data_IF_788716128954
#
_entry.id   IF_788716128954
#
_cell.length_a   1.000
_cell.length_b   1.000
_cell.length_c   1.000
_cell.angle_alpha   90.00
_cell.angle_beta   90.00
_cell.angle_gamma   90.00
#
_symmetry.space_group_name_H-M   'P 1'
#
loop_
_entity.id
_entity.type
_entity.pdbx_description
1 polymer ?
#
# COMPACT_ATOMS: atom_id res chain seq x y z
N UNK A 1 5.09 2.66 -1.95
CA UNK A 1 5.72 4.28 -1.03
C UNK A 1 7.23 3.98 -0.38
N UNK A 2 8.25 4.84 -1.18
CA UNK A 2 9.30 5.31 -0.28
C UNK A 2 9.59 5.26 1.21
N UNK A 3 8.94 5.93 1.67
CA UNK A 3 9.11 6.22 3.17
C UNK A 3 8.69 4.84 3.73
N UNK A 4 7.59 3.69 3.24
CA UNK A 4 7.51 2.62 4.11
C UNK A 4 8.17 1.86 3.41
N UNK A 5 9.12 1.36 2.15
CA UNK A 5 9.95 0.49 1.56
C UNK A 5 11.46 0.71 2.31
N UNK A 6 11.78 2.36 2.82
CA UNK A 6 12.99 2.51 3.75
C UNK A 6 12.62 1.65 4.75
N UNK A 7 11.89 2.32 6.03
CA UNK A 7 11.53 1.79 7.12
C UNK A 7 11.35 -0.14 7.12
N UNK A 8 10.82 -0.32 6.20
CA UNK A 8 10.77 -1.84 6.18
C UNK A 8 12.16 -2.01 6.40
N UNK A 9 12.82 -2.09 5.32
CA UNK A 9 14.37 -2.52 5.36
C UNK A 9 15.23 -2.12 5.99
N UNK A 10 15.39 -0.88 6.32
CA UNK A 10 16.01 -0.49 7.86
C UNK A 10 16.27 -1.12 8.95
N UNK A 11 14.89 -1.45 9.13
CA UNK A 11 14.34 -2.35 10.55
C UNK A 11 14.61 -3.78 10.20
N UNK A 12 14.01 -4.27 9.39
CA UNK A 12 14.18 -5.95 8.70
C UNK A 12 16.09 -6.32 8.49
N UNK A 13 16.45 -5.34 7.65
CA UNK A 13 18.58 -5.36 7.70
C UNK A 13 18.55 -5.31 8.65
N UNK A 14 18.68 -4.16 9.53
CA UNK A 14 18.98 -4.17 11.00
C UNK A 14 19.08 -5.98 11.92
N UNK A 15 17.41 -6.33 12.04
CA UNK A 15 17.26 -7.79 12.03
C UNK A 15 17.93 -8.63 11.95
N UNK A 16 18.01 -8.81 11.07
CA UNK A 16 19.16 -9.71 9.95
C UNK A 16 21.07 -9.36 10.30
N UNK A 17 20.94 -8.84 10.84
CA UNK A 17 22.89 -8.64 11.36
C UNK A 17 23.32 -7.69 9.61
N UNK A 18 22.36 -7.03 9.20
CA UNK A 18 22.68 -6.38 8.67
C UNK A 18 22.91 -4.81 8.95
N UNK A 19 23.98 -3.97 8.30
CA UNK A 19 24.64 -2.52 8.65
C UNK A 19 23.98 -1.97 7.72
N UNK A 20 23.51 -0.74 7.66
CA UNK A 20 23.15 0.49 6.72
C UNK A 20 23.72 1.55 6.84
N UNK A 21 24.70 2.48 6.31
CA UNK A 21 25.26 3.59 6.52
C UNK A 21 24.66 4.88 5.78
N UNK A 22 24.06 6.10 6.51
CA UNK A 22 23.46 6.71 5.66
C UNK A 22 25.10 7.66 5.24
N UNK A 23 24.90 8.23 3.86
CA UNK A 23 25.91 9.15 3.72
C UNK A 23 25.55 10.24 3.30
N UNK A 24 24.31 10.74 2.21
CA UNK A 24 24.04 11.85 1.97
C UNK A 24 22.59 11.81 2.14
N UNK A 25 21.83 12.69 2.26
CA UNK A 25 20.47 12.91 2.23
C UNK A 25 19.55 12.00 1.25
N UNK A 26 18.94 11.13 1.49
CA UNK A 26 18.28 9.74 0.82
C UNK A 26 19.53 9.23 0.14
N UNK A 27 20.76 8.72 0.54
CA UNK A 27 21.83 7.79 -0.13
C UNK A 27 22.46 7.02 1.15
N UNK A 28 22.69 5.80 0.90
CA UNK A 28 23.22 4.67 1.79
C UNK A 28 23.98 4.17 1.42
N UNK A 29 25.12 3.34 2.21
CA UNK A 29 25.76 2.59 2.01
C UNK A 29 25.43 0.85 2.77
N UNK A 30 26.01 -0.14 2.21
CA UNK A 30 25.41 -1.31 2.72
C UNK A 30 27.51 -1.95 2.66
N UNK A 31 28.55 -1.67 3.43
CA UNK A 31 29.92 -2.57 4.00
C UNK A 31 29.57 -3.88 3.59
N UNK A 32 28.82 -4.99 4.37
CA UNK A 32 28.13 -5.91 4.38
C UNK A 32 26.80 -6.69 4.26
N UNK A 33 26.95 -7.40 3.30
CA UNK A 33 25.55 -8.16 3.16
C UNK A 33 25.67 -9.39 4.02
N UNK A 34 24.70 -9.68 5.29
CA UNK A 34 24.87 -11.38 5.65
C UNK A 34 24.63 -12.37 4.63
N UNK A 35 25.16 -13.28 5.20
CA UNK A 35 25.28 -14.98 4.49
C UNK A 35 24.09 -15.07 3.81
N UNK A 36 22.91 -15.10 5.22
CA UNK A 36 21.81 -15.67 5.25
C UNK A 36 20.95 -14.85 4.04
N UNK A 37 21.19 -13.96 3.60
CA UNK A 37 20.37 -13.00 3.15
C UNK A 37 21.02 -13.01 1.21
N UNK A 38 22.22 -13.69 1.01
CA UNK A 38 23.06 -13.75 0.18
C UNK A 38 22.45 -15.59 -0.37
N UNK A 39 22.28 -16.42 0.82
CA UNK A 39 21.91 -17.59 0.81
C UNK A 39 20.43 -17.36 0.05
N UNK A 40 19.50 -17.00 0.66
CA UNK A 40 18.39 -16.83 0.40
C UNK A 40 18.05 -16.39 -1.32
N UNK A 41 18.40 -15.64 -1.33
CA UNK A 41 19.04 -14.87 -2.89
C UNK A 41 19.21 -16.26 -4.05
N UNK A 42 19.79 -16.91 -3.55
CA UNK A 42 20.53 -17.80 -4.30
C UNK A 42 18.90 -18.89 -4.64
N UNK A 43 18.15 -18.99 -3.87
CA UNK A 43 17.07 -19.88 -3.56
C UNK A 43 16.29 -19.64 -4.40
N UNK A 44 15.64 -18.30 -3.99
CA UNK A 44 14.83 -17.36 -5.07
C UNK A 44 14.96 -17.37 -6.39
N UNK A 45 16.20 -16.95 -6.64
CA UNK A 45 16.76 -16.81 -8.35
C UNK A 45 16.70 -16.17 -9.49
N UNK A 46 16.40 -14.97 -8.14
CA UNK A 46 15.68 -13.62 -9.31
C UNK A 46 16.13 -12.65 -9.84
N UNK A 47 16.71 -12.73 -10.35
CA UNK A 47 17.68 -11.05 -11.71
C UNK A 47 19.16 -11.26 -11.52
N UNK A 48 19.92 -10.58 -11.01
CA UNK A 48 21.12 -9.94 -10.75
C UNK A 48 21.70 -10.47 -9.51
N UNK A 49 22.84 -11.36 -8.92
CA UNK A 49 22.90 -11.77 -7.76
C UNK A 49 23.11 -10.85 -6.62
N UNK A 50 22.74 -11.18 -5.03
CA UNK A 50 23.11 -10.02 -4.33
C UNK A 50 24.31 -10.14 -4.13
N UNK A 51 25.17 -9.01 -4.21
CA UNK A 51 26.00 -8.64 -3.80
C UNK A 51 26.60 -8.96 -2.40
N UNK A 52 27.97 -8.72 -2.24
CA UNK A 52 28.20 -8.90 -0.65
C UNK A 52 28.42 -7.17 0.09
N UNK A 53 28.64 -6.39 -0.61
CA UNK A 53 28.46 -5.02 -0.83
C UNK A 53 27.61 -4.17 -1.58
N UNK A 54 27.55 -2.79 -1.34
CA UNK A 54 26.88 -2.32 -1.82
C UNK A 54 27.32 -0.55 -1.49
N UNK A 55 27.85 0.23 -2.71
CA UNK A 55 28.84 1.39 -2.39
C UNK A 55 27.58 2.38 -2.10
N UNK A 56 26.80 2.49 -2.93
CA UNK A 56 25.84 3.27 -3.22
C UNK A 56 24.23 2.94 -3.11
N UNK A 57 23.17 2.77 -2.33
CA UNK A 57 22.10 2.69 -2.99
C UNK A 57 20.98 4.22 -2.63
N UNK A 58 19.58 3.80 -2.91
CA UNK A 58 19.00 4.66 -2.31
C UNK A 58 17.18 3.66 -2.49
N UNK A 59 16.29 4.91 -1.55
CA UNK A 59 14.98 4.10 -1.90
C UNK A 59 13.88 4.90 -2.81
N UNK A 60 14.30 6.12 -3.27
CA UNK A 60 13.43 6.83 -4.15
C UNK A 60 14.17 6.70 -5.59
N UNK A 61 13.19 7.07 -6.92
CA UNK A 61 13.57 7.16 -7.71
C UNK A 61 14.56 8.07 -8.16
N UNK A 62 14.26 9.58 -7.79
CA UNK A 62 14.40 10.71 -7.88
C UNK A 62 16.52 11.00 -7.34
N UNK A 63 16.76 9.64 -6.44
CA UNK A 63 17.66 9.62 -5.70
C UNK A 63 19.42 8.95 -6.45
N UNK A 64 18.45 8.33 -7.63
CA UNK A 64 19.41 7.41 -8.31
C UNK A 64 20.24 7.80 -9.15
N UNK A 65 20.16 9.11 -9.35
CA UNK A 65 21.25 10.35 -10.78
C UNK A 65 21.01 11.22 -9.93
N UNK A 66 22.08 11.82 -9.29
CA UNK A 66 22.49 12.84 -8.69
C UNK A 66 23.56 13.79 -9.39
N UNK A 67 23.38 15.00 -9.95
CA UNK A 67 24.54 15.43 -11.25
C UNK A 67 25.93 15.68 -10.37
N UNK A 68 27.04 15.18 -10.11
CA UNK A 68 28.04 15.28 -10.08
C UNK A 68 28.62 14.01 -9.11
N UNK A 69 27.76 13.36 -8.82
CA UNK A 69 27.89 11.91 -8.18
C UNK A 69 27.24 10.50 -8.91
N UNK A 70 28.42 9.37 -8.59
CA UNK A 70 28.11 8.31 -8.99
C UNK A 70 26.89 7.62 -9.34
N UNK A 71 26.16 6.91 -9.61
CA UNK A 71 25.00 6.24 -9.69
C UNK A 71 24.60 5.54 -8.06
N UNK A 72 23.20 5.55 -7.78
CA UNK A 72 23.07 5.08 -6.87
C UNK A 72 21.89 4.15 -7.23
N UNK A 73 22.02 2.62 -6.65
CA UNK A 73 21.44 1.16 -7.00
C UNK A 73 19.92 1.60 -6.00
N UNK A 74 18.83 1.95 -6.86
CA UNK A 74 17.73 1.47 -6.44
C UNK A 74 16.96 -0.01 -5.61
N UNK A 75 16.77 0.27 -4.36
CA UNK A 75 16.39 -0.59 -3.55
C UNK A 75 15.11 -0.47 -3.65
N UNK A 76 13.94 -1.29 -4.04
CA UNK A 76 12.30 -1.25 -4.04
C UNK A 76 12.07 -2.72 -4.35
N UNK A 77 11.08 -3.53 -4.25
CA UNK A 77 10.31 -4.84 -4.27
C UNK A 77 10.66 -5.27 -5.78
N UNK A 78 11.31 -5.88 -5.97
CA UNK A 78 11.65 -6.94 -6.96
C UNK A 78 13.31 -6.92 -6.93
N UNK A 79 13.47 -5.40 -6.03
CA UNK A 79 15.14 -5.83 -6.47
C UNK A 79 15.40 -7.01 -5.36
N UNK A 80 16.34 -8.02 -5.94
CA UNK A 80 16.75 -9.31 -5.51
C UNK A 80 17.15 -8.83 -3.68
N UNK A 81 17.98 -8.07 -3.11
CA UNK A 81 18.08 -7.88 -1.64
C UNK A 81 17.18 -7.56 -1.00
N UNK A 82 16.14 -6.74 -1.41
CA UNK A 82 14.78 -6.36 -1.39
C UNK A 82 13.94 -7.26 -0.92
N UNK A 83 14.17 -8.43 -1.88
CA UNK A 83 12.96 -9.55 -1.89
C UNK A 83 13.74 -11.04 -1.08
N UNK A 84 15.50 -10.77 -0.87
CA UNK A 84 15.94 -11.92 0.08
C UNK A 84 15.66 -11.29 1.30
N UNK A 85 15.37 -9.94 1.46
CA UNK A 85 15.10 -9.40 3.11
C UNK A 85 13.68 -9.86 3.61
N UNK A 86 12.90 -9.32 2.51
CA UNK A 86 11.29 -9.69 2.74
C UNK A 86 11.01 -11.30 3.04
N UNK A 87 11.46 -12.19 2.31
CA UNK A 87 11.30 -13.18 2.71
C UNK A 87 11.87 -13.97 3.63
N UNK A 88 12.90 -13.54 3.88
CA UNK A 88 14.02 -13.65 5.53
C UNK A 88 13.09 -13.34 6.63
N UNK A 89 12.89 -12.01 6.49
CA UNK A 89 11.59 -11.33 7.38
C UNK A 89 10.41 -12.20 7.78
N UNK A 90 10.07 -12.53 6.86
CA UNK A 90 8.43 -13.58 6.49
C UNK A 90 8.61 -14.76 7.22
N UNK A 91 9.33 -15.26 6.75
CA UNK A 91 10.10 -17.04 7.54
C UNK A 91 10.37 -16.88 9.59
N UNK A 92 11.17 -15.94 9.37
CA UNK A 92 11.57 -15.90 10.48
C UNK A 92 10.00 -15.54 11.77
N UNK A 93 9.03 -14.30 11.15
CA UNK A 93 8.16 -13.73 11.96
C UNK A 93 6.41 -14.23 11.61
N UNK A 94 6.42 -15.19 10.35
CA UNK A 94 5.22 -15.91 10.21
C UNK A 94 4.28 -16.79 11.24
N UNK A 95 5.18 -17.04 12.38
CA UNK A 95 4.68 -18.12 13.48
C UNK A 95 3.97 -16.47 14.67
N UNK A 96 4.90 -15.96 14.69
CA UNK A 96 4.31 -14.92 15.82
C UNK A 96 3.23 -14.10 15.49
N UNK A 97 3.12 -13.88 14.12
CA UNK A 97 1.59 -12.91 13.70
C UNK A 97 0.43 -13.86 13.95
N UNK A 98 0.51 -15.34 13.97
CA UNK A 98 -0.60 -15.94 14.63
C UNK A 98 -0.75 -16.25 16.58
N UNK A 99 0.10 -15.46 16.67
CA UNK A 99 0.06 -15.71 18.41
C UNK A 99 -1.01 -14.73 18.71
N UNK A 100 -1.09 -13.83 17.99
CA UNK A 100 -1.99 -12.26 18.10
C UNK A 100 -1.04 -11.27 19.00
N UNK A 101 -1.75 -10.24 18.91
CA UNK A 101 -0.90 -9.50 19.98
C UNK A 101 -2.21 -8.21 20.43
N UNK A 102 -1.32 -7.56 21.64
CA UNK A 102 -2.13 -6.12 22.08
C UNK A 102 -1.31 -4.93 21.38
N UNK A 103 -2.30 -4.06 21.06
CA UNK A 103 -2.00 -3.00 20.36
C UNK A 103 -2.94 -1.85 21.07
N UNK A 104 -1.87 -0.60 21.49
CA UNK A 104 -2.67 1.13 22.08
C UNK A 104 -3.36 1.66 21.00
N UNK A 105 -4.34 1.88 20.88
CA UNK A 105 -4.55 3.18 20.11
C UNK A 105 -4.91 4.29 20.58
N UNK A 106 -3.55 5.49 20.82
CA UNK A 106 -3.38 6.41 21.76
C UNK A 106 -4.72 7.78 20.88
N UNK A 107 -4.79 7.44 19.88
CA UNK A 107 -5.93 9.00 19.09
C UNK A 107 -7.60 8.43 19.73
N UNK A 108 -7.70 7.19 19.72
CA UNK A 108 -9.02 7.19 20.29
C UNK A 108 -8.98 6.84 21.52
N UNK A 109 -10.12 8.27 21.71
CA UNK A 109 -10.45 8.24 22.85
C UNK A 109 -11.58 7.58 23.90
N UNK A 110 -11.90 6.60 22.98
CA UNK A 110 -13.39 5.52 23.16
C UNK A 110 -12.86 4.50 24.27
N UNK A 111 -14.16 4.02 24.44
CA UNK A 111 -13.57 2.79 26.12
C UNK A 111 -14.07 1.30 25.08
N UNK A 112 -14.31 1.27 23.60
CA UNK A 112 -14.87 -0.17 23.11
C UNK A 112 -13.38 -0.48 22.34
N UNK A 113 -13.21 -1.36 22.99
CA UNK A 113 -11.55 -2.79 22.43
C UNK A 113 -12.48 -2.98 21.06
N UNK A 114 -11.50 -3.33 20.72
CA UNK A 114 -11.79 -3.66 18.92
C UNK A 114 -10.53 -4.86 18.73
N UNK A 115 -11.34 -5.87 17.90
CA UNK A 115 -10.08 -6.85 17.38
C UNK A 115 -9.98 -7.10 15.82
N UNK A 116 -8.62 -6.54 15.75
CA UNK A 116 -7.90 -6.91 14.37
C UNK A 116 -7.86 -7.76 14.00
N UNK A 117 -8.12 -7.99 12.78
CA UNK A 117 -7.80 -9.20 11.45
C UNK A 117 -7.11 -8.57 10.74
N UNK A 118 -5.70 -9.70 10.51
CA UNK A 118 -4.80 -8.91 9.47
C UNK A 118 -5.47 -10.37 8.01
N UNK A 119 -5.41 -10.09 7.21
CA UNK A 119 -6.35 -10.78 5.77
C UNK A 119 -5.52 -11.00 4.55
N UNK A 120 -4.91 -11.54 3.89
CA UNK A 120 -4.37 -11.77 2.98
C UNK A 120 -5.02 -12.17 1.71
N UNK A 121 -4.69 -11.63 0.77
CA UNK A 121 -6.07 -11.63 -0.58
C UNK A 121 -4.67 -11.95 -1.63
N UNK A 122 -4.74 -12.93 -2.75
CA UNK A 122 -3.65 -12.97 -3.91
C UNK A 122 -4.89 -12.77 -4.65
N UNK A 123 -4.67 -12.26 -6.12
CA UNK A 123 -4.62 -12.44 -7.54
C UNK A 123 -4.18 -12.74 -7.95
N UNK A 124 -4.60 -13.60 -9.03
CA UNK A 124 -3.29 -14.76 -10.21
C UNK A 124 -3.81 -14.76 -11.34
N UNK A 125 -2.52 -15.16 -12.26
CA UNK A 125 -3.05 -14.88 -13.79
C UNK A 125 -3.08 -16.67 -14.34
N UNK A 126 -3.42 -16.56 -15.45
CA UNK A 126 -3.67 -18.01 -16.39
C UNK A 126 -2.00 -18.75 -16.62
N UNK A 127 -0.96 -18.11 -16.17
CA UNK A 127 0.21 -17.95 -16.40
C UNK A 127 0.39 -19.05 -15.30
N UNK A 128 1.51 -20.31 -15.68
CA UNK A 128 2.38 -20.77 -14.72
C UNK A 128 3.34 -21.04 -14.57
N UNK A 129 4.40 -20.97 -13.76
CA UNK A 129 5.54 -21.11 -13.31
C UNK A 129 5.97 -22.52 -13.95
N UNK A 130 7.54 -22.33 -13.65
CA UNK A 130 7.88 -23.77 -13.29
C UNK A 130 7.84 -25.04 -13.07
N UNK A 131 7.00 -24.52 -11.53
CA UNK A 131 6.73 -25.56 -10.37
C UNK A 131 4.74 -25.99 -10.89
N UNK A 132 4.54 -25.20 -12.09
CA UNK A 132 3.42 -25.37 -11.92
C UNK A 132 1.91 -24.60 -11.35
N UNK A 133 2.52 -23.72 -10.74
CA UNK A 133 1.79 -23.03 -9.90
C UNK A 133 1.26 -21.73 -10.62
N UNK A 134 -0.14 -20.82 -10.43
CA UNK A 134 -0.08 -19.58 -11.02
C UNK A 134 0.48 -18.36 -10.63
N UNK A 135 0.59 -17.56 -11.53
CA UNK A 135 1.63 -16.58 -11.27
C UNK A 135 0.87 -15.45 -10.34
N UNK A 136 1.15 -15.30 -9.30
CA UNK A 136 0.77 -13.93 -8.59
C UNK A 136 0.82 -12.81 -9.40
N UNK A 137 -0.06 -11.74 -9.50
CA UNK A 137 0.01 -10.64 -10.20
C UNK A 137 -0.42 -9.30 -9.29
N UNK A 138 -1.49 -10.13 -8.27
CA UNK A 138 -1.38 -9.11 -7.10
C UNK A 138 -1.79 -9.53 -5.85
N UNK A 139 -1.21 -9.01 -4.55
CA UNK A 139 -1.29 -9.04 -3.33
C UNK A 139 -1.65 -8.33 -2.42
N UNK A 140 -2.93 -8.12 -2.17
CA UNK A 140 -2.99 -6.83 -1.13
C UNK A 140 -3.78 -7.41 0.30
N UNK A 141 -3.18 -7.00 1.80
CA UNK A 141 -2.87 -7.06 2.82
C UNK A 141 -4.33 -5.91 2.75
N UNK A 142 -5.31 -6.88 3.69
CA UNK A 142 -6.69 -6.05 4.02
C UNK A 142 -6.40 -6.38 5.93
N UNK A 143 -7.74 -5.24 6.27
CA UNK A 143 -7.50 -5.11 7.65
C UNK A 143 -9.55 -5.13 8.16
N UNK A 144 -9.93 -6.16 8.86
CA UNK A 144 -11.22 -6.11 9.32
C UNK A 144 -11.00 -5.75 10.99
N UNK A 145 -12.28 -4.82 11.29
CA UNK A 145 -12.10 -5.18 12.82
C UNK A 145 -13.32 -4.95 12.98
N UNK A 146 -13.67 -6.09 14.37
CA UNK A 146 -14.85 -6.32 14.82
C UNK A 146 -14.71 -5.46 16.58
N UNK A 147 -15.85 -5.07 17.24
CA UNK A 147 -16.46 -4.65 18.28
C UNK A 147 -17.13 -5.55 19.44
N UNK A 148 -17.16 -5.32 20.66
CA UNK A 148 -17.80 -6.44 21.17
C UNK A 148 -19.51 -7.11 21.17
N UNK A 149 -19.57 -5.88 20.25
CA UNK A 149 -21.10 -5.92 19.92
C UNK A 149 -21.34 -6.70 18.01
N UNK A 150 -20.32 -7.42 17.95
CA UNK A 150 -20.38 -8.04 16.61
C UNK A 150 -20.36 -6.71 15.67
N UNK A 151 -20.20 -5.63 15.78
CA UNK A 151 -20.20 -4.54 14.28
C UNK A 151 -18.77 -4.90 13.27
N UNK A 152 -18.74 -4.68 12.27
CA UNK A 152 -17.63 -5.30 11.82
C UNK A 152 -17.63 -4.36 10.80
N UNK A 153 -16.16 -3.80 10.93
CA UNK A 153 -16.04 -2.79 9.37
C UNK A 153 -14.46 -2.61 9.08
N UNK A 154 -14.21 -1.90 7.73
CA UNK A 154 -12.46 -2.25 7.44
C UNK A 154 -12.09 -1.38 8.36
N UNK A 155 -10.68 -1.79 8.37
CA UNK A 155 -9.50 -1.14 9.59
C UNK A 155 -8.82 -0.30 8.38
N UNK A 156 -8.97 -0.12 7.56
CA UNK A 156 -8.04 0.89 6.51
C UNK A 156 -6.70 0.68 5.77
N UNK A 157 -6.00 1.11 5.71
CA UNK A 157 -4.91 0.56 5.50
C UNK A 157 -3.85 1.09 6.22
N UNK A 158 -3.13 -0.30 6.72
CA UNK A 158 -1.91 -0.53 7.68
C UNK A 158 -2.16 0.11 8.95
N UNK A 159 -3.35 0.30 9.90
CA UNK A 159 -3.91 0.44 10.84
C UNK A 159 -2.92 0.22 12.10
N UNK A 160 -1.92 -0.61 12.17
CA UNK A 160 -1.17 -0.89 12.78
C UNK A 160 0.22 0.16 12.92
N UNK A 161 0.50 0.61 11.93
CA UNK A 161 1.31 1.97 11.90
C UNK A 161 0.68 2.94 12.74
N UNK A 162 -0.21 3.27 13.28
CA UNK A 162 -1.16 4.23 13.90
C UNK A 162 -1.14 3.81 15.85
N UNK A 163 -0.51 2.86 15.66
CA UNK A 163 -1.04 2.02 16.97
C UNK A 163 0.35 1.79 18.05
N UNK A 164 0.17 1.66 19.24
CA UNK A 164 1.74 1.77 20.03
C UNK A 164 2.02 0.30 20.79
N UNK A 165 2.96 -0.35 21.35
CA UNK A 165 2.67 -1.23 22.10
C UNK A 165 2.10 -1.14 23.42
N UNK A 166 1.71 -1.93 24.08
CA UNK A 166 1.56 -1.77 25.70
C UNK A 166 2.81 -2.23 26.16
N UNK A 167 2.97 -1.25 27.55
CA UNK A 167 3.88 -1.42 28.84
C UNK A 167 3.44 -2.54 29.49
N UNK A 168 4.70 -3.46 30.38
CA UNK A 168 3.73 -4.16 31.55
C UNK A 168 2.70 -3.63 32.18
N UNK A 169 2.70 -2.32 32.69
CA UNK A 169 1.49 -1.86 33.71
C UNK A 169 0.43 -1.46 32.73
N UNK A 170 0.12 -1.31 31.82
CA UNK A 170 -0.98 -1.22 30.50
C UNK A 170 -1.41 -2.80 30.82
N UNK A 171 -1.03 -3.65 30.02
CA UNK A 171 -1.59 -5.56 29.92
C UNK A 171 -1.60 -5.45 31.59
N UNK A 172 -1.08 -5.30 32.62
CA UNK A 172 -1.71 -5.50 33.90
C UNK A 172 -3.06 -4.52 33.89
N UNK A 173 -3.04 -3.58 33.97
CA UNK A 173 -4.26 -2.81 33.81
C UNK A 173 -5.81 -3.17 33.29
N UNK A 174 -5.40 -3.92 31.54
CA UNK A 174 -6.38 -4.58 30.61
C UNK A 174 -6.68 -5.90 30.92
N UNK A 175 -5.85 -6.70 31.69
CA UNK A 175 -6.15 -8.15 31.80
C UNK A 175 -7.50 -8.58 31.57
N UNK A 176 -8.29 -8.18 32.21
CA UNK A 176 -9.68 -8.37 32.24
C UNK A 176 -10.83 -8.52 31.16
N UNK A 177 -10.07 -7.04 29.87
CA UNK A 177 -10.59 -7.12 28.52
C UNK A 177 -9.50 -8.32 27.98
N UNK A 178 -8.46 -8.74 28.24
CA UNK A 178 -7.77 -9.73 27.13
C UNK A 178 -8.79 -10.67 27.52
N UNK A 179 -8.64 -11.19 28.74
CA UNK A 179 -9.40 -12.44 29.34
C UNK A 179 -10.66 -12.29 29.23
N UNK A 180 -11.73 -11.21 28.00
CA UNK A 180 -13.19 -11.25 27.86
C UNK A 180 -13.75 -12.38 27.05
N UNK A 181 -15.13 -12.87 27.82
CA UNK A 181 -15.69 -14.02 26.77
C UNK A 181 -15.56 -13.41 25.38
N UNK A 182 -16.01 -12.77 24.93
CA UNK A 182 -16.04 -12.15 23.60
C UNK A 182 -14.99 -12.68 22.58
N UNK A 183 -13.74 -12.44 22.85
CA UNK A 183 -12.42 -12.77 22.39
C UNK A 183 -12.25 -14.33 22.03
N UNK A 184 -12.99 -14.92 22.86
CA UNK A 184 -13.19 -16.86 22.67
C UNK A 184 -13.82 -17.12 21.55
N UNK A 185 -15.18 -15.90 21.49
CA UNK A 185 -15.89 -16.64 20.07
C UNK A 185 -15.00 -17.11 18.72
N UNK A 186 -15.40 -18.12 18.24
CA UNK A 186 -14.59 -18.08 16.43
C UNK A 186 -14.98 -17.18 15.98
N UNK A 187 -14.66 -15.91 15.60
CA UNK A 187 -14.49 -14.59 14.94
C UNK A 187 -13.92 -15.05 13.61
N UNK A 188 -13.03 -15.50 12.80
CA UNK A 188 -12.32 -16.16 12.17
C UNK A 188 -13.00 -16.04 10.65
N UNK A 189 -14.55 -17.08 10.76
CA UNK A 189 -15.15 -17.58 9.58
C UNK A 189 -16.11 -16.14 9.27
N UNK A 190 -16.62 -15.24 10.13
CA UNK A 190 -17.27 -14.42 10.37
C UNK A 190 -16.04 -12.75 9.20
N UNK A 191 -14.92 -12.95 9.93
CA UNK A 191 -14.07 -12.08 8.73
C UNK A 191 -13.67 -12.37 7.57
N UNK A 192 -13.76 -13.49 7.50
CA UNK A 192 -13.55 -14.25 6.03
C UNK A 192 -14.55 -13.80 5.10
N UNK A 193 -15.71 -14.56 6.04
CA UNK A 193 -17.09 -13.99 4.97
C UNK A 193 -17.41 -12.34 4.58
N UNK A 194 -17.07 -11.85 5.65
CA UNK A 194 -16.79 -10.26 5.20
C UNK A 194 -16.22 -9.75 4.47
N UNK A 195 -14.53 -10.03 4.21
CA UNK A 195 -13.55 -10.14 3.43
C UNK A 195 -14.05 -10.62 2.06
N UNK A 196 -14.77 -11.89 2.41
CA UNK A 196 -15.08 -12.12 0.64
C UNK A 196 -16.27 -11.24 0.35
N UNK A 197 -16.96 -11.25 1.01
CA UNK A 197 -18.26 -9.97 0.33
C UNK A 197 -17.93 -8.46 -0.28
N UNK A 198 -16.88 -8.43 0.97
CA UNK A 198 -16.79 -6.60 1.02
C UNK A 198 -15.51 -6.02 0.22
N UNK A 199 -14.33 -6.99 0.69
CA UNK A 199 -13.24 -6.28 0.31
C UNK A 199 -12.24 -7.19 -0.88
N UNK A 200 -12.69 -8.61 -1.35
CA UNK A 200 -12.10 -9.34 -2.43
C UNK A 200 -12.97 -8.58 -3.68
N UNK A 201 -13.87 -8.27 -3.37
CA UNK A 201 -14.16 -7.93 -5.11
C UNK A 201 -13.52 -6.55 -5.63
N UNK A 202 -13.49 -5.48 -4.62
CA UNK A 202 -13.06 -3.92 -5.50
C UNK A 202 -11.47 -4.53 -5.44
N UNK A 203 -10.76 -5.55 -4.92
CA UNK A 203 -9.53 -5.57 -5.36
C UNK A 203 -9.44 -6.30 -6.30
N UNK A 204 -10.31 -7.58 -6.85
CA UNK A 204 -10.46 -8.33 -7.86
C UNK A 204 -10.45 -7.89 -8.88
N UNK A 205 -11.55 -6.73 -9.09
CA UNK A 205 -12.27 -5.87 -10.36
C UNK A 205 -11.01 -5.06 -10.59
N UNK A 206 -10.71 -4.09 -9.90
CA UNK A 206 -9.28 -3.57 -9.81
C UNK A 206 -7.96 -4.10 -10.60
N UNK A 207 -7.55 -4.93 -10.27
CA UNK A 207 -6.88 -6.07 -10.97
C UNK A 207 -6.94 -6.36 -12.65
N UNK A 208 -8.48 -6.73 -12.31
CA UNK A 208 -9.02 -7.75 -13.51
C UNK A 208 -8.88 -6.45 -14.69
N UNK A 209 -9.78 -5.14 -14.29
CA UNK A 209 -9.64 -4.66 -15.67
C UNK A 209 -8.66 -3.68 -15.81
N UNK A 210 -7.36 -3.28 -15.01
CA UNK A 210 -6.54 -3.30 -14.92
C UNK A 210 -5.35 -3.81 -16.12
N UNK A 211 -5.40 -5.33 -15.83
CA UNK A 211 -4.75 -6.71 -16.41
C UNK A 211 -5.57 -6.61 -17.96
N UNK A 212 -6.52 -6.36 -17.91
CA UNK A 212 -7.17 -7.03 -19.55
C UNK A 212 -7.33 -5.86 -20.46
N UNK A 213 -7.17 -4.59 -19.95
CA UNK A 213 -6.59 -3.30 -20.71
C UNK A 213 -5.22 -3.47 -21.22
N UNK A 214 -4.35 -3.49 -20.45
CA UNK A 214 -2.76 -3.74 -20.77
C UNK A 214 -2.58 -5.05 -21.66
N UNK A 215 -3.45 -6.33 -21.67
CA UNK A 215 -3.31 -7.46 -22.28
C UNK A 215 -3.95 -6.64 -23.60
N UNK A 216 -5.45 -6.02 -23.93
CA UNK A 216 -5.77 -5.51 -25.27
C UNK A 216 -4.77 -4.70 -26.12
N UNK A 217 -4.13 -3.75 -25.14
CA UNK A 217 -3.21 -2.82 -25.45
C UNK A 217 -2.56 -3.57 -26.44
N UNK A 218 -1.79 -4.60 -25.93
CA UNK A 218 -0.55 -5.24 -25.87
C UNK A 218 -0.69 -6.51 -27.16
N UNK A 219 -1.79 -6.70 -27.30
CA UNK A 219 -2.63 -7.88 -28.45
C UNK A 219 -2.25 -7.10 -29.57
N UNK A 220 -3.10 -5.50 -29.64
CA UNK A 220 -3.53 -4.64 -30.74
C UNK A 220 -2.00 -4.53 -31.06
N UNK A 221 -1.02 -4.37 -30.33
CA UNK A 221 0.24 -3.70 -30.98
C UNK A 221 1.62 -4.87 -31.30
N UNK A 222 1.14 -6.46 -30.76
CA UNK A 222 1.54 -7.24 -31.42
C UNK A 222 0.94 -7.49 -32.83
N UNK A 223 -0.62 -7.79 -32.72
CA UNK A 223 -1.10 -8.26 -33.91
C UNK A 223 -0.14 -6.87 -34.90
N UNK A 224 -0.85 -5.83 -35.09
CA UNK A 224 -0.36 -4.93 -35.72
C UNK A 224 1.18 -4.92 -36.55
N UNK A 225 2.43 -5.55 -35.64
CA UNK A 225 3.49 -5.34 -36.07
C UNK A 225 3.82 -6.56 -36.92
N UNK A 226 3.66 -7.57 -35.82
CA UNK A 226 3.73 -9.20 -36.28
C UNK A 226 3.27 -9.53 -37.74
N UNK A 227 1.81 -8.84 -38.25
CA UNK A 227 1.31 -9.10 -39.28
C UNK A 227 1.57 -8.42 -40.27
N UNK A 228 2.37 -6.93 -40.00
CA UNK A 228 3.20 -6.17 -41.11
C UNK A 228 4.10 -7.13 -41.34
N UNK A 229 5.62 -7.62 -40.55
CA UNK A 229 6.61 -8.29 -40.93
C UNK A 229 6.43 -9.26 -41.96
N UNK A 230 4.84 -10.12 -40.68
CA UNK A 230 4.67 -11.46 -41.70
C UNK A 230 4.24 -11.25 -43.28
N UNK A 231 3.60 -9.77 -43.58
CA UNK A 231 3.43 -10.07 -45.12
C UNK A 231 4.40 -9.42 -45.50
N UNK A 232 5.31 -8.30 -44.78
CA UNK A 232 6.69 -8.38 -45.83
C UNK A 232 7.28 -9.48 -46.38
N UNK A 233 7.55 -10.31 -45.26
CA UNK A 233 8.42 -11.62 -45.63
C UNK A 233 7.66 -12.31 -46.59
N UNK A 234 6.67 -12.51 -46.45
CA UNK A 234 5.80 -13.24 -47.73
C UNK A 234 5.63 -12.96 -49.12
N UNK A 235 5.68 -11.35 -49.11
CA UNK A 235 5.52 -10.79 -50.29
C UNK A 235 7.10 -10.87 -51.27
N UNK A 236 8.24 -10.45 -50.20
CA UNK A 236 9.22 -10.81 -50.77
C UNK A 236 9.61 -12.05 -50.96
N UNK A 237 9.12 -13.31 -50.36
CA UNK A 237 8.85 -14.88 -50.77
C UNK A 237 8.91 -15.00 -51.87
N UNK A 238 7.49 -14.11 -52.70
CA UNK A 238 7.00 -14.80 -53.53
C UNK A 238 7.84 -13.55 -55.02
N UNK A 239 8.49 -12.01 -54.60
CA UNK A 239 9.14 -11.73 -55.79
C UNK A 239 10.56 -12.37 -55.59
N UNK A 240 11.26 -12.76 -54.89
CA UNK A 240 12.29 -13.37 -54.74
C UNK A 240 12.34 -15.20 -55.84
N UNK A 241 11.28 -15.62 -55.83
CA UNK A 241 10.44 -16.92 -56.38
C UNK A 241 10.40 -16.31 -58.11
N UNK A 242 9.42 -15.23 -58.37
CA UNK A 242 9.46 -14.50 -59.64
C UNK A 242 10.72 -14.18 -60.16
N UNK A 243 11.57 -14.11 -59.68
CA UNK A 243 13.57 -13.57 -60.13
C UNK A 243 13.97 -14.88 -60.19
N UNK A 244 13.61 -16.11 -59.53
CA UNK A 244 14.42 -17.25 -59.63
C UNK A 244 13.82 -18.09 -60.90
N UNK A 245 12.55 -17.34 -61.12
CA UNK A 245 11.43 -18.34 -62.58
C UNK A 245 12.27 -17.56 -63.71
N UNK A 246 12.77 -16.05 -63.66
CA UNK A 246 13.06 -15.10 -64.71
C UNK A 246 14.85 -15.55 -64.74
N UNK A 247 15.36 -16.52 -64.52
CA UNK A 247 16.44 -17.05 -64.17
C UNK A 247 17.62 -16.24 -64.04
N UNK A 248 17.41 -15.43 -62.72
CA UNK A 248 18.20 -14.28 -62.09
C UNK A 248 18.49 -14.85 -60.93
N UNK A 249 19.76 -14.68 -60.13
CA UNK A 249 20.15 -15.06 -59.26
C UNK A 249 20.32 -14.31 -58.03
N UNK A 250 19.34 -14.47 -56.97
CA UNK A 250 18.87 -13.14 -55.80
C UNK A 250 19.85 -13.69 -54.72
N UNK A 251 20.52 -12.79 -54.21
CA UNK A 251 21.50 -12.94 -52.99
C UNK A 251 20.48 -13.82 -51.90
N UNK A 252 19.33 -13.82 -51.88
CA UNK A 252 18.77 -14.11 -50.88
C UNK A 252 17.59 -15.41 -51.30
N UNK A 253 17.84 -16.64 -50.91
CA UNK A 253 16.81 -17.69 -51.59
C UNK A 253 15.52 -17.60 -51.24
N UNK A 254 14.21 -17.70 -51.98
CA UNK A 254 13.08 -17.26 -51.51
C UNK A 254 12.29 -18.14 -50.32
N UNK A 255 13.38 -19.84 -50.04
CA UNK A 255 13.31 -20.49 -49.08
C UNK A 255 13.44 -19.17 -47.51
N UNK A 256 14.45 -18.95 -47.91
CA UNK A 256 14.89 -17.80 -46.19
C UNK A 256 13.88 -17.51 -45.80
N UNK A 257 13.09 -16.16 -46.88
CA UNK A 257 12.26 -15.27 -46.87
C UNK A 257 10.78 -16.36 -46.25
N UNK A 258 10.62 -17.20 -46.43
CA UNK A 258 9.30 -18.29 -46.65
C UNK A 258 9.42 -18.79 -44.80
N UNK A 259 10.59 -19.35 -44.63
CA UNK A 259 10.43 -19.24 -43.09
C UNK A 259 10.81 -18.53 -42.36
N UNK A 260 11.29 -17.35 -42.52
CA UNK A 260 10.92 -16.14 -41.72
C UNK A 260 9.71 -15.45 -41.43
N UNK A 261 8.79 -15.67 -42.58
CA UNK A 261 7.50 -15.51 -42.26
C UNK A 261 6.90 -16.64 -41.26
N UNK A 262 7.10 -17.74 -41.73
CA UNK A 262 6.75 -18.89 -41.25
C UNK A 262 7.20 -18.74 -39.41
N UNK A 263 8.34 -18.70 -38.88
CA UNK A 263 9.15 -18.23 -37.79
C UNK A 263 8.10 -17.24 -37.17
N UNK A 264 7.78 -15.86 -37.77
CA UNK A 264 7.13 -14.99 -37.15
C UNK A 264 5.63 -15.26 -36.96
N UNK A 265 5.51 -15.97 -37.68
CA UNK A 265 3.93 -16.66 -37.61
C UNK A 265 4.29 -17.45 -36.64
N UNK A 266 4.57 -18.62 -36.20
CA UNK A 266 4.50 -19.46 -34.80
C UNK A 266 4.79 -18.08 -33.74
N UNK A 267 5.49 -17.43 -33.90
CA UNK A 267 5.99 -15.96 -32.98
C UNK A 267 4.59 -15.39 -32.46
N UNK A 268 4.16 -15.06 -33.38
CA UNK A 268 2.51 -14.13 -32.96
C UNK A 268 1.41 -15.30 -32.49
N UNK A 269 1.72 -16.30 -32.50
CA UNK A 269 0.75 -17.55 -32.33
C UNK A 269 1.32 -17.87 -30.86
N UNK A 270 2.31 -18.13 -30.50
CA UNK A 270 2.67 -18.61 -29.13
C UNK A 270 2.29 -16.85 -27.98
N UNK A 271 2.28 -15.63 -28.92
CA UNK A 271 2.52 -14.28 -28.04
C UNK A 271 1.06 -14.56 -27.87
N UNK A 272 0.44 -14.84 -28.75
CA UNK A 272 -1.33 -14.53 -28.27
C UNK A 272 -1.54 -15.55 -27.64
N UNK A 273 -1.39 -16.96 -27.60
CA UNK A 273 -1.70 -17.60 -26.30
C UNK A 273 -1.23 -17.24 -25.23
N UNK A 274 -0.06 -16.25 -24.82
CA UNK A 274 0.82 -16.22 -23.68
C UNK A 274 0.10 -15.25 -22.69
N UNK A 275 -0.44 -14.23 -23.87
CA UNK A 275 -0.87 -12.65 -23.43
C UNK A 275 -2.87 -13.08 -23.27
N UNK A 276 -3.36 -14.13 -23.77
CA UNK A 276 -4.74 -14.90 -23.56
C UNK A 276 -4.89 -15.40 -22.00
N UNK A 277 -3.32 -16.35 -21.89
CA UNK A 277 -3.21 -16.66 -20.48
C UNK A 277 -3.10 -15.66 -19.28
N UNK A 278 -2.70 -14.74 -19.11
CA UNK A 278 -2.12 -13.34 -19.25
C UNK A 278 -3.72 -12.49 -18.24
N UNK A 279 -4.86 -12.56 -19.40
CA UNK A 279 -5.77 -12.12 -19.30
C UNK A 279 -6.76 -12.82 -18.48
N UNK A 280 -6.69 -14.06 -18.21
CA UNK A 280 -7.36 -15.06 -17.64
C UNK A 280 -6.66 -14.77 -15.61
N UNK A 281 -7.75 -13.73 -15.44
CA UNK A 281 -7.12 -13.43 -13.78
C UNK A 281 -8.39 -14.50 -13.09
N UNK A 282 -8.11 -15.03 -11.62
CA UNK A 282 -8.43 -15.79 -10.71
C UNK A 282 -8.04 -15.07 -9.65
N UNK A 283 -9.21 -15.12 -8.69
CA UNK A 283 -9.25 -14.15 -7.09
C UNK A 283 -8.72 -15.68 -6.26
N UNK A 284 -7.90 -15.66 -5.32
CA UNK A 284 -7.59 -16.92 -4.42
C UNK A 284 -8.35 -16.49 -3.65
N UNK A 285 -8.73 -17.18 -2.57
CA UNK A 285 -9.49 -17.44 -1.16
C UNK A 285 -8.70 -16.29 -0.41
N UNK A 286 -9.15 -15.45 0.47
CA UNK A 286 -8.17 -14.62 1.23
C UNK A 286 -8.05 -15.49 2.70
N UNK A 287 -6.71 -15.56 3.46
CA UNK A 287 -6.45 -15.92 4.67
C UNK A 287 -6.46 -14.68 5.70
N UNK A 288 -6.81 -15.39 7.18
CA UNK A 288 -5.90 -14.85 7.86
C UNK A 288 -4.87 -15.08 8.31
N UNK A 289 -3.68 -14.21 8.21
CA UNK A 289 -2.40 -14.09 8.78
C UNK A 289 -1.82 -14.01 10.14
N UNK A 290 -2.91 -13.35 10.58
CA UNK A 290 -2.55 -12.57 12.25
C UNK A 290 -3.80 -11.90 12.73
N UNK A 291 -4.01 -11.62 13.97
CA UNK A 291 -4.65 -10.87 14.74
C UNK A 291 -4.26 -10.02 16.04
N UNK A 292 -4.55 -8.88 16.42
CA UNK A 292 -4.67 -7.90 17.47
C UNK A 292 -5.68 -7.69 17.74
N UNK A 293 -5.62 -7.38 19.37
CA UNK A 293 -6.49 -6.62 20.19
C UNK A 293 -6.10 -5.37 20.23
N UNK A 294 -7.03 -4.14 19.97
CA UNK A 294 -6.91 -2.98 19.98
C UNK A 294 -7.10 -2.50 21.13
N UNK A 295 -6.96 -1.73 21.90
CA UNK A 295 -7.17 -1.00 23.13
C UNK A 295 -7.12 0.60 22.50
N UNK A 296 -8.41 0.86 22.67
CA UNK A 296 -8.30 2.67 22.61
C UNK A 296 -7.99 3.17 24.04
N UNK A 297 -7.33 4.59 23.92
CA UNK A 297 -6.59 5.55 25.30
C UNK A 297 -7.48 5.24 25.98
N UNK A 298 -8.64 5.90 25.96
CA UNK A 298 -9.93 6.26 26.80
C UNK A 298 -10.01 5.16 27.66
N UNK A 299 -9.98 3.72 27.33
CA UNK A 299 -10.53 2.44 27.91
C UNK A 299 -8.93 2.40 28.75
N UNK A 300 -7.92 2.31 28.52
CA UNK A 300 -6.84 2.09 29.49
C UNK A 300 -6.69 3.34 30.33
N UNK A 301 -6.81 4.70 29.88
CA UNK A 301 -6.61 5.44 30.82
C UNK A 301 -8.38 5.27 32.03
N UNK A 302 -8.74 4.82 31.62
CA UNK A 302 -10.31 4.76 32.77
C UNK A 302 -9.90 3.32 33.53
N UNK A 303 -9.02 2.68 33.16
CA UNK A 303 -8.76 1.42 33.97
C UNK A 303 -7.64 1.73 34.86
N UNK A 304 -6.66 2.10 34.32
CA UNK A 304 -5.77 2.55 35.32
C UNK A 304 -6.14 4.02 36.47
N UNK A 305 -7.66 4.52 35.93
CA UNK A 305 -8.25 5.52 37.01
C UNK A 305 -7.49 6.95 36.93
N UNK A 306 -7.10 7.13 35.99
CA UNK A 306 -7.03 8.13 35.20
C UNK A 306 -8.16 9.10 35.40
N UNK A 307 -8.39 10.33 35.36
CA UNK A 307 -9.29 11.43 35.29
C UNK A 307 -9.89 11.86 33.75
N UNK A 308 -10.56 11.04 32.85
CA UNK A 308 -10.86 11.52 31.66
C UNK A 308 -11.76 13.09 31.58
N UNK A 309 -10.97 13.40 30.18
CA UNK A 309 -11.54 15.00 29.92
C UNK A 309 -13.15 14.63 30.02
N UNK A 310 -14.09 15.87 30.50
CA UNK A 310 -15.62 15.56 30.17
C UNK A 310 -15.70 15.42 29.06
N UNK A 311 -15.38 16.17 27.92
CA UNK A 311 -15.38 15.67 26.65
C UNK A 311 -15.26 14.75 26.07
N UNK A 312 -14.01 13.50 26.47
CA UNK A 312 -13.67 12.25 26.07
C UNK A 312 -15.04 11.09 26.12
N UNK A 313 -15.27 11.68 27.69
CA UNK A 313 -16.49 10.70 28.52
C UNK A 313 -17.78 10.30 27.75
N UNK A 314 -17.98 11.27 26.61
CA UNK A 314 -19.75 11.18 25.57
C UNK A 314 -18.84 11.18 24.41
N UNK A 315 -18.81 9.55 24.28
CA UNK A 315 -19.19 8.70 22.65
C UNK A 315 -19.97 10.09 21.60
N UNK A 316 -20.88 10.73 21.97
CA UNK A 316 -21.70 11.09 21.23
C UNK A 316 -21.71 12.54 21.13
N UNK A 317 -20.50 13.11 21.86
CA UNK A 317 -20.48 14.55 21.88
C UNK A 317 -19.59 14.53 20.78
N UNK A 318 -18.39 13.74 21.03
CA UNK A 318 -17.34 13.35 19.85
C UNK A 318 -17.87 13.15 18.64
N UNK A 319 -18.71 11.91 18.26
CA UNK A 319 -19.13 11.96 17.00
C UNK A 319 -19.72 13.16 16.47
N UNK A 320 -20.37 13.92 17.08
CA UNK A 320 -21.06 14.91 17.28
C UNK A 320 -20.17 15.86 17.01
N UNK A 321 -18.86 16.11 17.14
CA UNK A 321 -17.69 17.38 16.96
C UNK A 321 -17.04 16.92 15.48
N UNK A 322 -17.10 15.73 15.28
CA UNK A 322 -16.49 15.02 14.04
C UNK A 322 -17.29 15.29 12.79
N UNK A 323 -19.09 14.88 13.32
CA UNK A 323 -20.01 15.15 12.37
C UNK A 323 -19.97 16.84 11.73
N UNK A 324 -19.71 17.34 12.22
CA UNK A 324 -19.81 18.90 12.20
C UNK A 324 -18.52 19.67 11.99
N UNK A 325 -17.41 19.33 12.37
CA UNK A 325 -16.34 18.82 11.02
C UNK A 325 -16.61 18.52 9.63
N UNK A 326 -16.87 17.67 9.65
CA UNK A 326 -16.94 16.84 8.39
C UNK A 326 -17.92 17.51 7.30
N UNK A 327 -19.22 17.69 7.82
CA UNK A 327 -20.01 19.10 7.31
C UNK A 327 -19.83 20.33 7.24
N UNK A 328 -19.09 21.13 7.95
CA UNK A 328 -18.44 22.53 7.21
C UNK A 328 -17.42 22.06 6.33
N UNK A 329 -16.52 21.19 6.25
CA UNK A 329 -15.35 21.11 5.35
C UNK A 329 -16.21 20.56 4.11
N UNK A 330 -16.94 19.81 3.67
CA UNK A 330 -17.90 19.60 2.76
C UNK A 330 -18.80 20.75 2.17
N UNK A 331 -18.94 21.17 2.98
CA UNK A 331 -20.15 22.51 2.53
C UNK A 331 -18.88 24.03 2.01
N UNK A 332 -18.00 23.97 2.96
CA UNK A 332 -16.81 24.93 2.16
C UNK A 332 -15.99 24.40 1.11
N UNK A 333 -16.00 23.05 0.50
CA UNK A 333 -15.83 22.81 -0.69
C UNK A 333 -16.69 22.59 -1.54
N UNK A 334 -18.29 22.82 -1.45
CA UNK A 334 -18.79 22.83 -2.74
C UNK A 334 -18.82 24.71 -2.84
N UNK A 335 -18.76 25.38 -1.65
CA UNK A 335 -18.61 26.84 -1.89
C UNK A 335 -17.70 27.19 -2.64
N UNK A 336 -16.24 26.74 -2.57
CA UNK A 336 -15.32 26.73 -3.41
C UNK A 336 -15.11 26.03 -5.02
N UNK A 337 -16.74 25.03 -5.80
CA UNK A 337 -16.62 24.98 -6.68
C UNK A 337 -16.06 23.08 -6.87
N UNK A 338 -16.10 22.83 -5.70
CA UNK A 338 -15.28 21.26 -5.61
C UNK A 338 -16.57 20.31 -5.45
N UNK A 339 -16.57 19.24 -6.22
CA UNK A 339 -17.62 18.03 -5.63
C UNK A 339 -16.98 16.69 -4.85
N UNK A 340 -17.07 17.58 -3.36
CA UNK A 340 -16.69 16.74 -2.04
C UNK A 340 -17.56 15.14 -1.97
N UNK A 341 -16.16 14.28 -1.99
CA UNK A 341 -16.96 12.98 -1.34
C UNK A 341 -16.60 12.39 -0.18
N UNK A 342 -17.35 12.04 0.87
CA UNK A 342 -16.65 11.36 2.01
C UNK A 342 -15.94 9.51 2.04
N UNK A 343 -15.12 9.55 1.62
CA UNK A 343 -14.01 8.63 2.12
C UNK A 343 -13.71 8.04 3.72
N UNK A 344 -14.13 8.78 4.38
CA UNK A 344 -13.39 8.46 5.77
C UNK A 344 -13.95 7.18 6.11
N UNK A 345 -14.68 6.46 5.68
CA UNK A 345 -15.00 5.01 5.95
C UNK A 345 -13.75 3.80 5.47
N UNK A 346 -13.38 4.51 4.54
CA UNK A 346 -12.01 3.80 3.75
C UNK A 346 -10.92 3.67 4.40
N UNK A 347 -10.57 4.91 5.43
CA UNK A 347 -9.88 5.24 6.10
C UNK A 347 -8.22 5.42 4.58
N UNK A 348 -8.22 5.86 3.88
CA UNK A 348 -6.68 5.99 3.07
C UNK A 348 -6.09 6.58 3.51
N UNK A 349 -6.17 7.38 4.60
CA UNK A 349 -5.04 8.86 5.49
C UNK A 349 -5.68 10.41 4.67
N UNK A 350 -7.23 9.88 4.71
CA UNK A 350 -7.68 11.30 4.18
C UNK A 350 -9.58 11.20 4.19
N UNK A 351 -10.28 12.11 4.92
CA UNK A 351 -11.62 11.93 5.17
C UNK A 351 -12.16 12.23 3.87
N UNK A 352 -12.03 13.32 3.42
CA UNK A 352 -12.78 13.50 1.90
C UNK A 352 -11.79 14.16 0.76
N UNK A 353 -12.00 13.12 -0.70
CA UNK A 353 -11.77 13.23 -1.83
C UNK A 353 -12.82 14.36 -2.37
N UNK A 354 -12.24 15.35 -2.87
CA UNK A 354 -12.62 16.54 -3.80
C UNK A 354 -12.44 16.73 -5.04
N UNK A 355 -12.98 16.90 -5.88
CA UNK A 355 -12.53 17.02 -7.47
C UNK A 355 -13.48 18.67 -7.82
N UNK A 356 -12.48 19.04 -8.95
CA UNK A 356 -13.09 20.10 -10.09
C UNK A 356 -14.21 19.13 -11.27
N UNK A 357 -14.40 20.49 -12.07
CA UNK A 357 -15.34 19.77 -13.12
C UNK A 357 -14.14 19.11 -13.86
N UNK A 358 -13.07 19.88 -13.80
CA UNK A 358 -11.56 19.61 -14.95
C UNK A 358 -10.70 18.22 -14.50
N UNK A 359 -11.06 17.68 -13.29
CA UNK A 359 -10.40 16.04 -12.75
C UNK A 359 -9.49 16.66 -11.60
N UNK A 360 -9.30 17.51 -11.40
CA UNK A 360 -8.19 18.11 -10.61
C UNK A 360 -8.40 17.34 -9.15
N UNK A 361 -7.79 17.08 -8.40
CA UNK A 361 -7.97 16.00 -7.25
C UNK A 361 -7.56 16.64 -5.60
N UNK A 362 -8.22 17.10 -4.61
CA UNK A 362 -7.91 17.74 -3.35
C UNK A 362 -8.02 16.05 -2.22
N UNK A 363 -7.04 15.96 -1.84
CA UNK A 363 -7.37 14.98 -0.41
C UNK A 363 -7.48 15.68 1.08
N UNK A 364 -8.49 16.05 1.76
CA UNK A 364 -8.21 16.43 3.10
C UNK A 364 -8.62 15.50 4.10
N UNK A 365 -8.28 16.02 4.93
CA UNK A 365 -7.96 15.15 6.35
C UNK A 365 -9.01 16.55 7.12
N UNK A 366 -9.66 15.70 7.90
CA UNK A 366 -10.09 16.50 9.04
C UNK A 366 -10.14 16.47 10.21
N UNK A 367 -10.16 17.25 11.22
CA UNK A 367 -9.93 17.69 12.45
C UNK A 367 -11.12 18.32 13.19
N UNK A 368 -11.97 18.08 13.77
CA UNK A 368 -12.70 18.54 14.90
C UNK A 368 -12.21 18.71 15.85
N UNK A 369 -12.17 19.56 16.28
CA UNK A 369 -11.71 20.51 18.05
C UNK A 369 -13.14 21.07 18.59
N UNK A 370 -12.84 20.92 20.11
CA UNK A 370 -13.58 22.06 21.15
C UNK A 370 -12.91 23.12 20.43
N UNK A 371 -13.57 24.54 21.01
CA UNK A 371 -13.14 25.49 21.09
C UNK A 371 -12.16 26.24 21.55
N UNK A 372 -11.16 26.35 21.58
CA UNK A 372 -10.02 26.34 22.71
C UNK A 372 -8.74 25.72 23.25
N UNK A 373 -9.32 23.76 22.46
CA UNK A 373 -8.01 23.23 22.05
C UNK A 373 -6.57 23.92 21.85
N UNK A 374 -5.92 23.77 22.21
CA UNK A 374 -4.30 23.97 21.76
C UNK A 374 -3.42 23.08 20.43
N UNK A 375 -4.28 21.68 20.94
CA UNK A 375 -3.36 21.21 19.87
C UNK A 375 -4.29 20.11 19.37
N UNK A 376 -3.82 19.14 17.89
CA UNK A 376 -4.41 18.31 17.16
C UNK A 376 -3.66 17.22 17.36
N UNK A 377 -4.00 16.00 17.34
CA UNK A 377 -3.47 14.53 16.94
C UNK A 377 -3.07 14.23 15.83
N UNK A 378 -2.46 13.76 15.47
CA UNK A 378 -2.00 13.30 12.91
C UNK A 378 -1.44 12.29 13.77
N UNK A 379 -1.97 10.98 12.96
CA UNK A 379 -1.14 9.87 12.96
C UNK A 379 -0.14 9.74 12.06
N UNK A 380 0.56 8.85 12.25
CA UNK A 380 1.41 8.37 11.40
C UNK A 380 0.35 8.17 9.90
N UNK A 381 -0.07 7.65 9.61
CA UNK A 381 0.00 7.32 8.91
C UNK A 381 -1.09 8.45 7.41
N UNK A 382 -1.54 9.42 8.58
CA UNK A 382 -2.09 10.80 7.88
C UNK A 382 -0.74 11.51 7.21
N UNK A 383 0.17 11.52 8.38
CA UNK A 383 1.33 12.37 8.00
C UNK A 383 2.43 11.45 6.33
N UNK A 384 2.27 10.19 6.76
CA UNK A 384 2.13 9.47 5.40
C UNK A 384 1.64 9.61 4.38
N UNK A 385 0.71 10.34 4.32
CA UNK A 385 -0.39 10.25 3.19
C UNK A 385 -0.21 11.31 2.48
N UNK A 386 -0.11 12.78 3.75
CA UNK A 386 0.42 13.72 2.72
C UNK A 386 2.06 13.98 2.37
N UNK A 387 2.92 13.44 3.04
CA UNK A 387 4.16 13.34 2.67
C UNK A 387 3.88 12.33 0.83
N UNK A 388 3.32 11.66 0.65
CA UNK A 388 3.25 10.99 -0.83
C UNK A 388 2.21 11.59 -1.56
N UNK A 389 1.57 12.68 -0.93
CA UNK A 389 0.38 13.59 -2.15
C UNK A 389 0.95 15.12 -2.11
N UNK A 390 1.83 15.34 -1.53
CA UNK A 390 2.10 16.99 -0.64
C UNK A 390 1.75 18.61 -1.39
N UNK A 391 1.18 17.88 -3.10
CA UNK A 391 0.64 19.30 -3.92
C UNK A 391 -0.82 19.06 -3.66
N UNK A 392 -1.61 17.91 -3.24
CA UNK A 392 -2.85 17.55 -3.04
C UNK A 392 -3.50 17.61 -1.61
N UNK A 393 -2.54 17.06 -0.58
CA UNK A 393 -3.14 17.33 0.55
C UNK A 393 -3.18 18.45 1.16
N UNK A 394 -4.26 18.61 2.24
CA UNK A 394 -5.16 19.76 3.07
C UNK A 394 -5.68 19.04 4.21
N UNK A 395 -4.58 19.42 5.23
CA UNK A 395 -5.59 19.28 6.79
C UNK A 395 -6.59 20.87 7.28
N UNK A 396 -7.53 19.95 7.27
CA UNK A 396 -8.50 20.73 7.70
C UNK A 396 -9.12 21.00 9.15
N UNK A 397 -9.05 22.10 9.65
CA UNK A 397 -9.30 21.90 11.40
C UNK A 397 -10.89 23.02 11.09
N UNK A 398 -11.50 22.48 11.81
CA UNK A 398 -12.73 23.42 12.55
C UNK A 398 -12.87 23.08 14.27
N UNK A 399 -13.32 24.24 14.48
CA UNK A 399 -13.19 24.34 15.78
C UNK A 399 -14.62 24.59 16.53
N UNK A 400 -14.73 23.62 17.31
CA UNK A 400 -16.42 23.79 17.18
C UNK A 400 -16.83 24.23 18.60
N UNK A 401 -17.93 25.10 19.07
CA UNK A 401 -18.42 26.09 20.07
C UNK A 401 -19.85 25.62 20.23
N UNK A 402 -20.43 24.67 20.58
CA UNK A 402 -21.76 24.38 20.91
C UNK A 402 -21.96 23.37 19.38
N UNK A 403 -23.21 24.14 18.71
CA UNK A 403 -23.57 24.77 17.53
C UNK A 403 -22.35 24.70 16.38
N UNK A 404 -21.97 26.01 16.79
CA UNK A 404 -20.96 26.93 15.92
C UNK A 404 -20.27 25.99 15.22
N UNK A 405 -19.32 26.35 14.17
CA UNK A 405 -18.28 25.88 13.59
C UNK A 405 -17.67 27.07 12.86
N UNK A 406 -16.31 27.48 13.45
CA UNK A 406 -15.11 28.10 13.47
C UNK A 406 -14.52 27.67 12.78
N UNK A 407 -14.04 28.29 11.29
CA UNK A 407 -13.72 27.80 10.37
C UNK A 407 -14.52 27.11 8.82
N UNK A 408 -13.90 25.96 8.06
CA UNK A 408 -12.80 25.03 8.13
C UNK A 408 -11.41 26.15 7.99
N UNK A 409 -10.48 25.87 8.97
CA UNK A 409 -9.33 26.58 8.56
C UNK A 409 -8.23 25.38 7.43
N UNK A 410 -7.92 25.56 6.57
CA UNK A 410 -6.85 25.40 5.48
C UNK A 410 -5.51 25.23 5.47
N UNK A 411 -4.72 24.22 5.89
CA UNK A 411 -3.24 23.94 5.92
C UNK A 411 -2.70 23.27 4.72
N UNK A 412 -2.25 23.48 3.69
CA UNK A 412 -1.81 23.24 2.42
C UNK A 412 -0.50 22.64 2.71
N UNK A 413 0.01 21.28 2.53
CA UNK A 413 1.19 20.07 2.46
C UNK A 413 1.74 20.45 4.05
N UNK A 414 0.77 20.36 5.12
CA UNK A 414 0.94 20.46 6.83
C UNK A 414 2.69 19.99 7.18
N UNK A 415 3.22 18.88 6.54
CA UNK A 415 3.96 17.99 6.87
C UNK A 415 5.31 18.01 5.90
N UNK A 416 6.19 18.16 6.32
CA UNK A 416 7.53 17.61 5.31
C UNK A 416 9.04 17.01 6.19
N UNK A 417 8.36 16.34 6.81
CA UNK A 417 9.38 15.41 7.60
C UNK A 417 8.80 14.01 7.98
N UNK A 418 9.10 13.26 7.29
CA UNK A 418 8.92 11.60 7.64
C UNK A 418 9.07 11.67 9.85
N UNK A 419 7.90 10.90 10.26
CA UNK A 419 8.02 10.52 11.71
C UNK A 419 8.73 9.85 11.54
N UNK A 420 10.31 9.47 13.10
CA UNK A 420 10.42 8.31 13.43
C UNK A 420 9.80 7.80 13.60
N UNK A 421 10.39 5.90 13.31
CA UNK A 421 10.19 4.77 12.98
C UNK A 421 9.05 4.07 13.75
N UNK A 422 9.38 4.74 15.66
CA UNK A 422 8.66 4.13 16.66
C UNK A 422 7.48 5.28 16.73
N UNK A 423 7.23 6.13 16.57
CA UNK A 423 6.25 7.17 16.43
C UNK A 423 5.06 6.19 15.65
N UNK A 424 3.84 6.59 16.07
CA UNK A 424 2.69 6.41 15.68
C UNK A 424 1.20 7.79 15.54
N UNK A 425 2.04 8.90 16.44
CA UNK A 425 1.41 10.03 16.53
C UNK A 425 1.91 10.89 16.87
N UNK A 426 1.54 12.13 16.53
CA UNK A 426 2.43 13.69 16.71
C UNK A 426 1.08 14.16 17.14
N UNK A 427 1.43 15.16 18.71
CA UNK A 427 0.75 16.29 18.66
C UNK A 427 1.25 17.68 18.35
N UNK A 428 -0.03 18.22 17.21
CA UNK A 428 0.67 19.47 16.85
C UNK A 428 -0.07 20.85 17.57
N UNK A 429 0.55 21.87 17.77
CA UNK A 429 -0.08 23.04 18.24
C UNK A 429 -0.97 23.82 16.88
N UNK A 430 -1.91 23.65 17.56
CA UNK A 430 -2.88 24.80 16.46
C UNK A 430 -2.36 25.47 15.59
N UNK A 431 -2.50 26.74 16.67
CA UNK A 431 -1.74 27.99 16.25
C UNK A 431 -0.58 28.13 15.42
N UNK A 432 0.72 27.46 15.80
CA UNK A 432 1.63 26.87 14.81
C UNK A 432 1.48 26.35 13.36
N UNK A 433 -0.29 25.54 13.21
CA UNK A 433 -0.45 25.18 12.09
C UNK A 433 -0.91 25.96 10.88
N UNK A 434 -1.91 26.78 11.81
CA UNK A 434 -2.56 28.08 11.22
C UNK A 434 -1.38 29.32 10.79
N UNK A 435 -0.13 29.29 11.26
CA UNK A 435 0.83 29.76 10.47
C UNK A 435 1.89 29.29 9.31
N UNK A 436 1.57 28.62 8.84
CA UNK A 436 2.25 27.73 8.29
C UNK A 436 1.67 28.17 6.66
#
# INVERSE_FOLDING_TARGET
QPFFVRAFFEESFTRLNGQLRKRDPGLFEINYVPPAIRDRDRVIGSGNPVVNRYERICFEKAKMRIEGKPPAQLIAPGHPLMDSVVDLTLENLREMLKQGTVFIDKVDEGVEPHLLYIIDHTVRDGRVDHRGDQRTISRRMQFVLFDEKDNISQGGYAPYLDYDHPSNEDLQSINDVIESDWLRKDLEPIALNYAVKELVPPHFEEVKNRRERLVDMTLAAVHERLTKEINYWSHRCVQLQLDVDAGKQPRMQPENARRKAEELTGRLDQRTKELQAERHVISSTPIIVGGALVIPQGLLDQKQGKELPMWSKDPDERKRIELLAMKAVMEKEKELGFVPEDVSQSKYGWDIQSRTEKGDLRFLEVKGRAKGASTVTITKNEILACLNQPDKYILAIALIDSDNVEGPFYVNNPFNQEPDFGVTSINYDIDSLLKK
#
